data_IF_659915069759
#
_entry.id   IF_659915069759
#
_cell.length_a   1.000
_cell.length_b   1.000
_cell.length_c   1.000
_cell.angle_alpha   90.00
_cell.angle_beta   90.00
_cell.angle_gamma   90.00
#
_symmetry.space_group_name_H-M   'P 1'
#
loop_
_entity.id
_entity.type
_entity.pdbx_description
1 polymer ?
#
# COMPACT_ATOMS: atom_id res chain seq x y z
N UNK A 1 14.84 -32.31 -17.70
CA UNK A 1 14.29 -33.09 -18.85
C UNK A 1 12.80 -33.68 -18.27
N UNK A 2 11.76 -33.58 -18.99
CA UNK A 2 10.47 -34.33 -18.26
C UNK A 2 9.76 -34.29 -19.34
N UNK A 3 9.79 -34.92 -20.23
CA UNK A 3 8.45 -34.80 -21.31
C UNK A 3 7.16 -35.22 -20.91
N UNK A 4 6.30 -34.39 -21.14
CA UNK A 4 4.73 -34.93 -21.21
C UNK A 4 4.37 -35.42 -21.97
N UNK A 5 3.77 -36.21 -22.34
CA UNK A 5 2.79 -37.37 -23.20
C UNK A 5 1.33 -36.84 -23.36
N UNK A 6 0.73 -36.57 -24.43
CA UNK A 6 -0.61 -35.68 -24.22
C UNK A 6 -1.14 -36.68 -25.47
N UNK A 7 -2.07 -37.61 -24.39
CA UNK A 7 -3.08 -38.51 -25.24
C UNK A 7 -4.07 -37.97 -25.68
N UNK A 8 -5.15 -37.67 -26.59
CA UNK A 8 -6.13 -37.26 -26.93
C UNK A 8 -7.60 -38.03 -26.86
N UNK A 9 -8.57 -37.35 -26.07
CA UNK A 9 -10.04 -38.50 -25.65
C UNK A 9 -10.47 -38.77 -26.68
N UNK A 10 -10.87 -39.89 -27.22
CA UNK A 10 -11.96 -40.33 -28.20
C UNK A 10 -13.11 -39.39 -27.62
N UNK A 11 -14.09 -38.90 -28.23
CA UNK A 11 -14.92 -38.91 -28.10
C UNK A 11 -15.81 -39.16 -29.51
N UNK A 12 -16.78 -40.66 -28.86
CA UNK A 12 -17.66 -41.33 -30.43
C UNK A 12 -19.05 -40.07 -30.57
N UNK A 13 -19.18 -40.05 -31.61
CA UNK A 13 -20.24 -39.00 -32.14
C UNK A 13 -20.85 -40.03 -33.26
N UNK A 14 -22.29 -40.21 -33.17
CA UNK A 14 -23.15 -40.81 -34.02
C UNK A 14 -23.71 -40.09 -34.48
N UNK A 15 -24.32 -40.29 -36.27
CA UNK A 15 -25.61 -40.08 -36.75
C UNK A 15 -25.10 -38.55 -37.39
N UNK A 16 -25.90 -38.92 -38.80
CA UNK A 16 -26.72 -38.39 -39.54
C UNK A 16 -25.71 -37.33 -40.79
N UNK A 17 -26.00 -37.66 -41.87
CA UNK A 17 -25.81 -36.72 -43.05
C UNK A 17 -26.90 -35.41 -43.03
N UNK A 18 -26.28 -34.77 -43.55
CA UNK A 18 -26.99 -34.21 -44.88
C UNK A 18 -26.18 -33.26 -45.55
N UNK A 19 -26.05 -33.12 -46.67
CA UNK A 19 -25.35 -32.85 -48.03
C UNK A 19 -25.02 -30.93 -48.33
N UNK A 20 -24.94 -30.12 -48.24
CA UNK A 20 -24.44 -28.88 -49.14
C UNK A 20 -23.00 -28.41 -48.90
N UNK A 21 -22.97 -27.75 -50.55
CA UNK A 21 -21.52 -27.16 -50.85
C UNK A 21 -21.45 -25.46 -50.76
N UNK A 22 -20.01 -25.86 -50.30
CA UNK A 22 -18.70 -24.57 -50.91
C UNK A 22 -19.27 -23.42 -50.27
N UNK A 23 -18.17 -23.16 -49.64
CA UNK A 23 -17.22 -21.27 -49.48
C UNK A 23 -15.65 -21.85 -48.92
N UNK A 24 -14.97 -20.98 -49.73
CA UNK A 24 -13.53 -21.28 -49.00
C UNK A 24 -13.80 -20.07 -47.89
N UNK A 25 -13.17 -20.75 -46.63
CA UNK A 25 -12.73 -19.50 -45.67
C UNK A 25 -11.54 -19.75 -45.25
N UNK A 26 -10.54 -18.70 -45.28
CA UNK A 26 -9.07 -18.92 -44.76
C UNK A 26 -9.25 -18.89 -43.25
N UNK A 27 -9.02 -19.72 -42.16
CA UNK A 27 -9.37 -19.68 -41.14
C UNK A 27 -8.02 -19.36 -40.60
N UNK A 28 -8.02 -18.18 -40.26
CA UNK A 28 -6.83 -17.80 -39.18
C UNK A 28 -6.93 -18.87 -37.57
N UNK A 29 -5.78 -19.21 -37.57
CA UNK A 29 -6.03 -20.17 -36.59
C UNK A 29 -5.74 -19.42 -35.21
N UNK A 30 -6.48 -18.46 -34.63
CA UNK A 30 -6.29 -18.13 -33.33
C UNK A 30 -6.73 -18.83 -32.11
N UNK A 31 -5.45 -19.62 -31.32
CA UNK A 31 -5.45 -20.32 -30.36
C UNK A 31 -6.14 -19.43 -29.06
N UNK A 32 -7.21 -19.72 -28.98
CA UNK A 32 -7.76 -19.16 -27.46
C UNK A 32 -7.57 -19.60 -26.43
N UNK A 33 -6.64 -19.35 -25.91
CA UNK A 33 -6.19 -20.12 -24.37
C UNK A 33 -7.05 -19.88 -23.97
N UNK A 34 -7.98 -20.65 -23.79
CA UNK A 34 -9.19 -20.51 -22.42
C UNK A 34 -8.41 -21.40 -21.29
N UNK A 35 -7.76 -20.13 -20.55
CA UNK A 35 -7.60 -20.45 -19.07
C UNK A 35 -9.14 -20.68 -18.01
N UNK A 36 -9.61 -21.54 -18.51
CA UNK A 36 -10.74 -22.33 -17.42
C UNK A 36 -10.50 -22.70 -16.27
N UNK A 37 -10.01 -21.50 -15.41
CA UNK A 37 -9.74 -21.34 -14.36
C UNK A 37 -11.10 -21.83 -13.49
N UNK A 38 -10.92 -23.46 -13.48
CA UNK A 38 -12.08 -23.96 -12.71
C UNK A 38 -12.93 -23.48 -11.81
N UNK A 39 -14.13 -22.71 -11.22
CA UNK A 39 -14.88 -22.41 -10.31
C UNK A 39 -15.27 -23.15 -9.34
N UNK A 40 -14.40 -24.58 -9.30
CA UNK A 40 -14.75 -25.51 -8.42
C UNK A 40 -13.39 -25.51 -7.63
N UNK A 41 -13.16 -24.30 -7.81
CA UNK A 41 -12.43 -23.71 -5.76
C UNK A 41 -13.80 -23.82 -5.67
N UNK A 42 -13.95 -24.31 -4.07
CA UNK A 42 -14.48 -24.18 -2.89
C UNK A 42 -14.20 -23.14 -2.95
N UNK A 43 -15.35 -21.66 -2.32
CA UNK A 43 -15.20 -20.70 -1.51
C UNK A 43 -13.95 -20.71 -0.23
N UNK A 44 -12.36 -20.75 -0.87
CA UNK A 44 -11.41 -20.88 0.17
C UNK A 44 -11.61 -20.48 1.77
N UNK A 45 -12.57 -21.99 2.26
CA UNK A 45 -13.01 -21.51 3.26
C UNK A 45 -11.49 -22.04 4.17
N UNK A 46 -11.09 -20.73 5.17
CA UNK A 46 -9.98 -20.24 6.02
C UNK A 46 -10.20 -21.34 7.33
N UNK A 47 -10.13 -22.95 7.24
CA UNK A 47 -10.25 -23.26 8.27
C UNK A 47 -9.14 -23.14 8.95
N UNK A 48 -9.60 -22.05 10.24
CA UNK A 48 -8.07 -21.79 11.31
C UNK A 48 -7.91 -23.03 11.50
N UNK A 49 -6.45 -23.59 10.82
CA UNK A 49 -5.57 -25.10 11.10
C UNK A 49 -4.54 -24.81 12.16
N UNK A 50 -5.21 -24.46 13.22
CA UNK A 50 -4.39 -24.18 14.51
C UNK A 50 -3.01 -24.80 14.30
N UNK A 51 -3.27 -25.98 14.10
CA UNK A 51 -1.82 -26.46 13.88
C UNK A 51 -0.64 -25.74 12.83
N UNK A 52 -1.24 -25.20 12.30
CA UNK A 52 0.30 -23.97 11.21
C UNK A 52 0.49 -23.08 12.01
N UNK A 53 1.11 -22.86 13.13
CA UNK A 53 1.93 -22.14 14.18
C UNK A 53 3.22 -23.31 14.41
N UNK A 54 2.55 -24.67 14.12
CA UNK A 54 4.26 -25.28 14.16
C UNK A 54 5.36 -25.12 12.75
N UNK A 55 5.23 -24.81 12.13
CA UNK A 55 5.70 -24.45 10.81
C UNK A 55 6.07 -23.03 10.59
N UNK A 56 5.87 -21.95 11.49
CA UNK A 56 6.52 -20.98 11.78
C UNK A 56 7.52 -20.88 13.26
N UNK A 57 7.66 -21.68 14.30
CA UNK A 57 8.85 -22.16 14.86
C UNK A 57 9.94 -22.79 14.24
N UNK A 58 9.85 -22.61 12.80
CA UNK A 58 11.13 -22.84 11.99
C UNK A 58 11.89 -21.82 11.47
N UNK A 59 10.89 -20.74 11.71
CA UNK A 59 11.93 -19.25 11.07
C UNK A 59 12.09 -18.79 12.10
N UNK A 60 13.56 -18.32 12.21
CA UNK A 60 14.43 -17.66 13.48
C UNK A 60 13.33 -16.66 13.65
N UNK A 61 13.14 -16.38 15.02
CA UNK A 61 12.45 -15.78 15.76
C UNK A 61 13.06 -13.98 15.71
N UNK A 62 12.38 -12.98 14.84
CA UNK A 62 13.04 -11.75 14.39
C UNK A 62 12.79 -10.67 16.13
N UNK A 63 12.22 -11.13 16.59
CA UNK A 63 11.76 -10.24 17.80
C UNK A 63 12.13 -11.04 19.35
N UNK A 64 12.77 -10.85 20.06
CA UNK A 64 12.67 -11.62 21.32
C UNK A 64 12.00 -11.26 22.40
N UNK A 65 11.21 -10.11 22.79
CA UNK A 65 10.35 -10.33 23.38
C UNK A 65 8.90 -9.09 22.69
N UNK A 66 8.16 -9.40 22.06
CA UNK A 66 6.77 -8.96 21.62
C UNK A 66 5.96 -8.25 22.40
N UNK A 67 5.45 -7.12 22.30
CA UNK A 67 4.67 -5.88 22.69
C UNK A 67 3.57 -6.93 23.02
N UNK A 68 2.50 -6.19 23.54
CA UNK A 68 1.17 -6.69 23.59
C UNK A 68 0.19 -6.13 22.94
N UNK A 69 1.16 -5.26 21.85
CA UNK A 69 0.06 -5.01 20.99
C UNK A 69 -0.60 -5.46 20.15
N UNK A 70 -1.73 -5.26 19.64
CA UNK A 70 -2.98 -6.68 19.13
C UNK A 70 -2.11 -6.65 17.17
N UNK A 71 -2.83 -7.66 16.61
CA UNK A 71 -2.22 -7.39 15.18
C UNK A 71 -2.51 -5.99 14.57
N UNK A 72 -4.18 -6.23 14.56
CA UNK A 72 -4.68 -4.92 14.29
C UNK A 72 -4.47 -3.33 14.78
N UNK A 73 -3.75 -3.27 15.65
CA UNK A 73 -2.88 -2.42 15.83
C UNK A 73 -1.59 -2.47 15.00
N UNK A 74 -0.81 -3.16 15.06
CA UNK A 74 0.67 -3.24 14.28
C UNK A 74 0.83 -3.21 12.87
N UNK A 75 -0.40 -3.80 12.13
CA UNK A 75 -0.88 -3.35 10.99
C UNK A 75 -1.56 -1.71 10.32
N UNK A 76 -2.06 -1.04 11.28
CA UNK A 76 -2.33 -0.13 11.18
C UNK A 76 -0.82 1.13 12.04
N UNK A 77 -0.11 0.92 12.86
CA UNK A 77 1.09 1.09 13.09
C UNK A 77 2.06 1.70 11.86
N UNK A 78 2.09 -0.04 11.28
CA UNK A 78 3.03 -0.17 9.87
C UNK A 78 2.48 0.59 8.47
N UNK A 79 1.34 0.54 8.58
CA UNK A 79 0.71 1.96 7.26
C UNK A 79 1.18 3.14 7.33
N UNK A 80 0.92 3.70 8.80
CA UNK A 80 0.57 4.86 8.67
C UNK A 80 2.76 5.00 8.71
N UNK A 81 3.11 4.80 9.80
CA UNK A 81 4.94 4.67 9.34
C UNK A 81 5.58 4.30 8.31
N UNK A 82 4.58 3.89 7.00
CA UNK A 82 4.57 4.16 5.66
C UNK A 82 4.67 5.30 4.89
N UNK A 83 3.15 5.79 5.15
CA UNK A 83 2.79 7.00 4.79
C UNK A 83 3.56 8.31 5.38
N UNK A 84 3.89 8.20 6.58
CA UNK A 84 5.10 8.96 6.30
C UNK A 84 6.10 9.09 6.97
N UNK A 85 6.57 8.34 5.83
CA UNK A 85 8.19 8.06 5.69
C UNK A 85 9.05 7.35 6.72
N UNK A 86 8.85 6.94 7.75
CA UNK A 86 9.93 6.62 8.75
C UNK A 86 10.33 4.81 8.48
N UNK A 87 11.18 4.83 7.74
CA UNK A 87 11.54 3.79 7.52
C UNK A 87 12.19 2.63 8.13
N UNK A 88 13.28 2.83 8.87
CA UNK A 88 13.47 1.92 10.08
C UNK A 88 11.98 1.19 11.06
N UNK A 89 11.62 2.38 11.66
CA UNK A 89 10.04 2.34 12.53
C UNK A 89 9.54 1.36 11.79
N UNK A 90 9.15 1.27 10.55
CA UNK A 90 8.37 0.36 9.14
C UNK A 90 8.94 -0.71 9.55
N UNK A 91 10.29 -0.99 9.09
CA UNK A 91 10.84 -2.69 9.18
C UNK A 91 10.85 -3.19 10.68
N UNK A 92 11.15 -2.15 11.97
CA UNK A 92 11.10 -3.00 13.13
C UNK A 92 9.23 -3.27 13.17
N UNK A 93 8.62 -2.86 13.15
CA UNK A 93 7.03 -2.55 13.06
C UNK A 93 6.93 -4.42 12.15
N UNK A 94 7.40 -4.23 11.00
CA UNK A 94 7.46 -5.15 10.52
C UNK A 94 7.90 -6.62 10.75
N UNK A 95 9.26 -6.51 11.56
CA UNK A 95 9.40 -7.53 12.18
C UNK A 95 8.83 -7.86 13.05
N UNK A 96 8.37 -7.34 14.45
CA UNK A 96 7.01 -7.98 15.38
C UNK A 96 5.87 -8.50 14.76
N UNK A 97 5.19 -7.76 13.64
CA UNK A 97 4.26 -8.31 12.72
C UNK A 97 4.16 -10.10 11.89
N UNK A 98 5.41 -9.71 11.50
CA UNK A 98 6.10 -11.24 10.53
C UNK A 98 5.77 -12.44 11.38
N UNK A 99 6.68 -11.71 12.49
CA UNK A 99 6.87 -13.25 13.94
C UNK A 99 5.47 -13.39 14.51
N UNK A 100 4.45 -12.59 14.75
CA UNK A 100 3.17 -12.55 14.90
C UNK A 100 2.36 -12.87 14.10
N UNK A 101 2.20 -12.22 13.00
CA UNK A 101 1.13 -13.26 12.13
C UNK A 101 1.82 -12.69 10.78
N UNK A 102 2.51 -13.66 10.04
CA UNK A 102 3.11 -13.49 8.75
C UNK A 102 1.99 -13.30 7.49
N UNK A 103 1.11 -14.48 7.51
CA UNK A 103 0.19 -14.41 6.98
C UNK A 103 -0.89 -12.49 6.44
N UNK A 104 -1.04 -12.03 8.06
CA UNK A 104 -1.58 -11.01 7.97
C UNK A 104 -0.97 -9.92 7.14
N UNK A 105 0.31 -9.57 7.23
CA UNK A 105 1.78 -9.12 7.48
C UNK A 105 1.50 -8.98 5.68
N UNK A 106 1.69 -10.51 5.06
CA UNK A 106 2.08 -10.30 3.73
C UNK A 106 0.85 -10.02 2.80
N UNK A 107 -0.49 -10.00 3.37
CA UNK A 107 -1.59 -9.65 2.59
C UNK A 107 -2.03 -8.13 2.67
N UNK A 108 -1.19 -7.64 3.70
CA UNK A 108 -1.97 -6.31 3.97
C UNK A 108 -0.89 -5.20 3.11
N UNK A 109 0.46 -5.81 3.12
CA UNK A 109 1.55 -4.84 2.74
C UNK A 109 1.14 -4.65 1.35
N UNK A 110 0.95 -5.71 0.13
CA UNK A 110 0.45 -5.43 -1.21
C UNK A 110 -0.35 -4.29 -0.90
N UNK A 111 -1.43 -3.79 -0.32
CA UNK A 111 -2.31 -3.35 -0.02
C UNK A 111 -2.11 -1.58 0.40
N UNK A 112 -0.93 -1.52 1.39
CA UNK A 112 -0.23 -0.77 2.00
C UNK A 112 0.91 0.10 0.77
N UNK A 113 1.39 -0.65 0.23
CA UNK A 113 1.99 -0.39 -0.82
C UNK A 113 1.77 0.87 -2.33
N UNK A 114 0.16 0.15 -2.92
CA UNK A 114 -0.42 1.31 -3.43
C UNK A 114 -1.08 1.96 -3.05
N UNK A 115 -2.09 1.78 -1.79
CA UNK A 115 -2.51 2.99 -1.26
C UNK A 115 -1.88 4.33 -0.91
N UNK A 116 -0.61 3.89 -0.20
CA UNK A 116 0.28 4.84 0.96
C UNK A 116 1.61 5.05 -0.07
N UNK A 117 1.91 4.35 -1.74
CA UNK A 117 3.20 4.91 -2.18
C UNK A 117 2.94 4.42 -3.66
N UNK A 118 3.92 4.56 -4.31
CA UNK A 118 4.14 4.25 -5.78
C UNK A 118 4.83 2.06 -5.74
N UNK A 119 3.80 1.89 -6.39
CA UNK A 119 3.90 0.51 -7.24
C UNK A 119 5.26 0.24 -6.89
N UNK A 120 5.97 -1.12 -6.49
CA UNK A 120 7.30 -1.04 -5.95
C UNK A 120 7.53 -2.52 -7.13
N UNK A 121 8.81 -2.29 -7.80
CA UNK A 121 9.30 -2.80 -9.05
C UNK A 121 9.58 -4.56 -8.61
N UNK A 122 9.32 -5.04 -7.33
CA UNK A 122 9.23 -6.44 -6.66
C UNK A 122 7.81 -6.44 -6.19
N UNK A 123 6.82 -5.69 -6.52
CA UNK A 123 5.51 -6.32 -6.17
C UNK A 123 4.93 -7.54 -6.58
N UNK A 124 5.31 -8.28 -7.89
CA UNK A 124 4.94 -9.67 -8.08
C UNK A 124 5.41 -10.31 -6.80
N UNK A 125 6.71 -10.20 -6.53
CA UNK A 125 7.73 -11.21 -5.43
C UNK A 125 6.20 -11.37 -4.59
N UNK A 126 6.11 -9.84 -3.97
CA UNK A 126 5.29 -10.04 -2.39
C UNK A 126 3.91 -10.90 -2.91
N UNK A 127 3.17 -10.71 -4.01
CA UNK A 127 2.21 -11.59 -4.29
C UNK A 127 2.36 -13.26 -4.48
N UNK A 128 3.48 -13.37 -5.29
CA UNK A 128 3.93 -14.39 -4.99
C UNK A 128 4.39 -15.19 -3.96
N UNK A 129 4.68 -14.87 -2.73
CA UNK A 129 5.33 -15.04 -1.08
C UNK A 129 4.01 -15.37 -0.72
N UNK A 130 2.67 -14.65 -0.97
CA UNK A 130 1.59 -14.25 -0.32
C UNK A 130 0.89 -15.90 -0.87
N UNK A 131 0.84 -15.79 -1.92
CA UNK A 131 -0.24 -16.91 -2.96
C UNK A 131 1.17 -18.57 -2.06
N UNK A 132 2.21 -18.42 -2.24
CA UNK A 132 3.00 -19.45 -1.96
C UNK A 132 2.71 -20.15 -0.27
N UNK A 133 2.22 -19.06 0.53
CA UNK A 133 2.72 -19.06 2.13
C UNK A 133 0.99 -19.45 2.37
N UNK A 134 0.26 -19.26 1.46
CA UNK A 134 -1.21 -20.11 1.20
C UNK A 134 -1.19 -21.48 1.18
N UNK A 135 -0.13 -21.84 0.90
CA UNK A 135 0.08 -23.12 0.31
C UNK A 135 0.88 -24.39 1.04
N UNK A 136 1.21 -23.63 2.63
CA UNK A 136 2.27 -24.16 3.16
C UNK A 136 3.51 -23.89 3.08
N UNK A 137 4.18 -23.04 2.05
CA UNK A 137 5.06 -22.71 1.92
C UNK A 137 5.67 -21.74 3.08
N UNK A 138 6.88 -22.12 3.44
CA UNK A 138 7.61 -21.15 4.70
C UNK A 138 8.67 -20.66 4.21
N UNK A 139 8.41 -19.19 4.39
CA UNK A 139 9.54 -18.06 3.76
C UNK A 139 11.02 -18.46 4.69
N UNK A 140 12.26 -18.91 3.58
CA UNK A 140 13.76 -19.03 3.97
C UNK A 140 13.73 -17.35 4.58
N UNK A 141 14.59 -17.34 5.91
CA UNK A 141 15.22 -16.13 6.52
C UNK A 141 15.69 -14.58 5.55
N UNK A 142 16.69 -15.12 3.89
CA UNK A 142 16.65 -14.35 3.02
C UNK A 142 15.57 -13.70 2.09
N UNK A 143 14.59 -14.30 2.23
CA UNK A 143 13.09 -14.34 1.71
C UNK A 143 12.63 -13.39 2.94
N UNK A 144 12.81 -13.56 4.04
CA UNK A 144 11.92 -12.14 4.63
C UNK A 144 13.24 -11.15 4.69
N UNK A 145 14.18 -11.08 4.88
CA UNK A 145 15.11 -10.02 4.62
C UNK A 145 14.77 -9.08 3.52
N UNK A 146 14.47 -9.72 1.89
CA UNK A 146 13.95 -9.45 0.92
C UNK A 146 13.09 -8.35 1.16
N UNK A 147 11.77 -9.04 1.85
CA UNK A 147 10.74 -8.29 1.99
C UNK A 147 10.64 -7.20 2.91
N UNK A 148 11.71 -7.30 4.12
CA UNK A 148 11.77 -6.05 5.01
C UNK A 148 12.87 -4.67 3.83
N UNK A 149 13.05 -5.35 3.30
CA UNK A 149 13.82 -4.47 2.44
C UNK A 149 12.85 -3.75 1.43
N UNK A 150 11.97 -4.15 1.08
CA UNK A 150 11.14 -3.69 0.51
C UNK A 150 10.06 -2.57 0.89
N UNK A 151 9.68 -2.61 2.93
CA UNK A 151 9.22 -2.34 3.19
C UNK A 151 9.94 -1.04 3.67
N UNK A 152 11.55 -1.08 3.91
CA UNK A 152 12.25 0.29 3.92
C UNK A 152 11.90 0.85 2.58
N UNK A 153 12.14 0.59 1.31
CA UNK A 153 12.24 1.41 -0.08
C UNK A 153 11.05 1.88 -0.10
N UNK A 154 9.77 1.49 0.19
CA UNK A 154 8.70 1.74 0.08
C UNK A 154 8.00 2.98 1.11
N UNK A 155 8.70 3.49 2.41
CA UNK A 155 8.67 3.64 3.40
C UNK A 155 9.68 5.07 2.84
N UNK A 156 10.47 4.81 2.49
CA UNK A 156 11.52 5.92 1.92
C UNK A 156 11.20 6.55 0.91
N UNK A 157 10.34 5.94 -0.02
CA UNK A 157 10.40 6.36 -1.27
C UNK A 157 9.10 7.91 -1.31
N UNK A 158 9.35 8.80 -1.38
CA UNK A 158 8.37 10.15 -1.25
C UNK A 158 7.49 10.39 -2.22
N UNK A 159 7.17 9.20 -3.24
CA UNK A 159 6.46 9.35 -3.94
C UNK A 159 5.21 9.01 -3.62
N UNK A 160 4.05 8.95 -4.02
CA UNK A 160 2.50 8.28 -3.83
C UNK A 160 1.53 8.34 -4.83
N UNK A 161 1.16 7.17 -5.47
CA UNK A 161 0.00 7.27 -6.40
C UNK A 161 -1.35 7.50 -5.64
N UNK A 162 -2.35 8.66 -6.53
CA UNK A 162 -3.41 9.02 -5.70
C UNK A 162 -4.18 8.73 -7.38
N UNK A 163 -5.75 7.56 -6.65
CA UNK A 163 -6.70 7.36 -7.95
C UNK A 163 -7.35 8.65 -7.71
N UNK A 164 -7.37 9.22 -9.23
CA UNK A 164 -8.30 10.12 -9.03
C UNK A 164 -9.73 9.32 -9.54
N UNK A 165 -10.67 10.19 -8.23
CA UNK A 165 -12.08 9.74 -7.94
C UNK A 165 -12.51 10.69 -9.49
N UNK A 166 -12.95 9.53 -10.40
CA UNK A 166 -13.33 9.96 -11.61
C UNK A 166 -14.52 10.48 -11.01
N UNK A 167 -15.04 11.84 -10.85
CA UNK A 167 -16.06 12.30 -10.51
C UNK A 167 -16.73 12.79 -11.74
N UNK A 168 -15.48 13.45 -12.77
CA UNK A 168 -16.07 13.48 -14.04
C UNK A 168 -16.40 12.19 -14.93
N UNK A 169 -17.41 11.50 -14.30
CA UNK A 169 -17.89 10.51 -15.45
C UNK A 169 -18.32 11.38 -17.48
N UNK A 170 -16.93 11.57 -17.59
CA UNK A 170 -17.12 11.16 -18.92
C UNK A 170 -17.77 9.79 -19.71
N UNK A 171 -19.12 10.61 -20.31
CA UNK A 171 -19.95 9.43 -20.60
C UNK A 171 -18.49 8.51 -21.68
N UNK A 172 -18.05 7.52 -21.15
CA UNK A 172 -17.28 6.43 -21.54
C UNK A 172 -19.13 5.82 -22.55
N UNK A 173 -19.02 5.90 -24.03
CA UNK A 173 -19.93 5.47 -24.14
C UNK A 173 -20.80 3.65 -23.87
N UNK A 174 -22.00 3.46 -23.12
CA UNK A 174 -22.04 2.80 -22.56
C UNK A 174 -21.55 1.21 -23.37
N UNK A 175 -20.47 0.90 -22.97
CA UNK A 175 -20.71 -0.33 -23.03
C UNK A 175 -21.24 -1.54 -22.35
N UNK A 176 -21.57 -2.26 -23.07
CA UNK A 176 -22.54 -3.34 -22.28
C UNK A 176 -22.45 -3.08 -20.85
N UNK A 177 -23.68 -2.44 -20.20
CA UNK A 177 -23.88 -2.49 -18.67
C UNK A 177 -24.51 -3.52 -17.92
N UNK A 178 -23.18 -4.18 -18.26
CA UNK A 178 -23.01 -6.00 -16.98
C UNK A 178 -22.79 -5.38 -15.56
N UNK A 179 -23.53 -4.40 -15.05
CA UNK A 179 -23.24 -4.21 -13.80
C UNK A 179 -24.49 -4.89 -12.87
N UNK A 180 -24.62 -6.30 -12.83
CA UNK A 180 -24.85 -6.75 -12.04
C UNK A 180 -24.06 -7.50 -11.02
N UNK A 181 -24.38 -7.63 -9.87
CA UNK A 181 -23.95 -7.70 -8.99
C UNK A 181 -22.33 -9.10 -8.94
N UNK A 182 -22.23 -9.56 -10.30
CA UNK A 182 -21.23 -10.27 -10.37
C UNK A 182 -20.01 -9.85 -10.36
N UNK A 183 -19.07 -9.09 -9.65
CA UNK A 183 -17.72 -8.43 -9.67
C UNK A 183 -16.77 -9.38 -10.49
N UNK A 184 -16.84 -10.39 -11.08
CA UNK A 184 -15.81 -11.10 -11.95
C UNK A 184 -15.73 -10.67 -13.18
N UNK A 185 -16.65 -10.14 -13.84
CA UNK A 185 -15.95 -9.40 -15.05
C UNK A 185 -15.25 -8.28 -15.26
N UNK A 186 -15.04 -7.30 -14.80
CA UNK A 186 -14.11 -6.57 -14.25
C UNK A 186 -12.44 -6.81 -14.78
N UNK A 187 -12.09 -7.79 -13.69
CA UNK A 187 -10.79 -8.68 -14.04
C UNK A 187 -10.57 -8.98 -15.35
N UNK A 188 -11.48 -10.08 -15.86
CA UNK A 188 -11.13 -10.31 -16.90
C UNK A 188 -11.45 -9.54 -18.37
N UNK A 189 -11.91 -8.50 -18.42
CA UNK A 189 -11.64 -7.17 -19.46
C UNK A 189 -10.28 -6.96 -19.33
N UNK A 190 -9.47 -6.39 -18.26
CA UNK A 190 -7.97 -6.40 -17.96
C UNK A 190 -7.32 -7.27 -18.24
N UNK A 191 -7.53 -8.73 -17.94
CA UNK A 191 -6.65 -9.81 -18.53
C UNK A 191 -6.81 -10.17 -19.85
N UNK A 192 -8.05 -10.03 -20.55
CA UNK A 192 -7.80 -9.99 -22.10
C UNK A 192 -7.37 -9.32 -23.08
N UNK A 193 -7.50 -7.87 -22.74
CA UNK A 193 -6.58 -6.85 -23.14
C UNK A 193 -5.29 -7.25 -22.52
N UNK A 194 -4.57 -7.55 -21.76
CA UNK A 194 -3.32 -7.48 -21.30
C UNK A 194 -2.67 -8.60 -22.53
N UNK A 195 -3.38 -9.36 -23.29
CA UNK A 195 -3.06 -10.00 -24.78
C UNK A 195 -2.94 -8.59 -26.29
N UNK A 196 -3.45 -7.94 -25.64
CA UNK A 196 -3.07 -6.50 -26.74
C UNK A 196 -1.67 -5.61 -26.45
N UNK A 197 -1.51 -5.85 -25.18
CA UNK A 197 -0.40 -5.42 -24.25
C UNK A 197 0.43 -5.60 -24.52
N UNK A 198 0.66 -7.24 -24.55
CA UNK A 198 1.94 -7.89 -25.07
C UNK A 198 2.90 -7.71 -26.02
N UNK A 199 2.38 -7.03 -27.28
CA UNK A 199 2.87 -6.91 -28.26
C UNK A 199 3.52 -5.36 -28.17
N UNK A 200 3.40 -4.35 -27.10
CA UNK A 200 3.85 -3.17 -27.01
C UNK A 200 4.47 -3.05 -25.39
N UNK A 201 4.74 -3.39 -24.58
CA UNK A 201 5.21 -3.46 -23.53
C UNK A 201 5.86 -4.14 -22.82
N UNK A 202 6.77 -4.07 -21.89
CA UNK A 202 7.77 -5.20 -21.44
C UNK A 202 6.67 -6.72 -20.77
N UNK A 203 7.17 -7.57 -20.90
CA UNK A 203 6.66 -8.85 -19.57
C UNK A 203 6.35 -8.92 -18.59
N UNK A 204 7.62 -7.58 -17.99
CA UNK A 204 7.12 -7.54 -16.46
C UNK A 204 6.21 -6.46 -16.44
N UNK A 205 6.01 -5.56 -16.76
CA UNK A 205 4.66 -4.63 -17.04
C UNK A 205 3.22 -5.61 -16.75
N UNK A 206 3.11 -7.01 -17.96
CA UNK A 206 2.22 -7.70 -17.66
C UNK A 206 2.20 -8.41 -16.20
N UNK A 207 3.52 -8.60 -15.84
CA UNK A 207 3.57 -9.98 -14.45
C UNK A 207 3.29 -8.84 -13.66
N UNK A 208 3.12 -7.39 -13.38
CA UNK A 208 2.88 -6.14 -12.30
C UNK A 208 1.56 -6.40 -11.95
N UNK A 209 0.74 -6.21 -13.54
CA UNK A 209 -0.52 -5.80 -13.79
C UNK A 209 -1.77 -7.07 -13.53
N UNK A 210 -1.24 -8.41 -13.84
CA UNK A 210 -1.84 -9.89 -12.90
C UNK A 210 -1.62 -10.00 -11.64
N UNK A 211 -0.30 -9.14 -11.21
CA UNK A 211 0.21 -9.58 -9.79
C UNK A 211 -0.86 -8.53 -9.08
N UNK A 212 -1.07 -7.54 -9.37
CA UNK A 212 -2.36 -6.41 -8.45
C UNK A 212 -3.36 -7.10 -8.86
N UNK A 213 -3.64 -7.70 -9.76
CA UNK A 213 -5.13 -8.25 -10.18
C UNK A 213 -5.90 -9.48 -9.39
N UNK A 214 -4.43 -10.43 -9.20
CA UNK A 214 -4.12 -12.23 -8.24
C UNK A 214 -4.49 -11.64 -6.83
N UNK A 215 -3.47 -10.79 -6.30
CA UNK A 215 -3.99 -10.17 -4.80
C UNK A 215 -5.23 -9.99 -4.77
N UNK A 216 -6.13 -9.02 -5.28
CA UNK A 216 -7.63 -8.72 -5.82
C UNK A 216 -8.54 -10.20 -5.51
N UNK A 217 -8.09 -11.06 -6.37
CA UNK A 217 -9.00 -12.41 -6.71
C UNK A 217 -8.22 -13.53 -5.52
N UNK A 218 -7.48 -13.13 -4.58
CA UNK A 218 -6.95 -13.67 -3.56
C UNK A 218 -8.02 -13.33 -2.43
N UNK A 219 -8.91 -12.90 -2.56
CA UNK A 219 -9.83 -11.81 -1.95
C UNK A 219 -9.28 -10.95 -0.68
N UNK A 220 -10.26 -10.64 -0.09
CA UNK A 220 -10.41 -9.25 1.24
C UNK A 220 -11.76 -8.51 1.27
N UNK A 221 -11.52 -7.33 2.18
CA UNK A 221 -12.41 -6.07 1.85
C UNK A 221 -13.01 -6.04 0.61
N UNK A 222 -13.87 -5.51 0.06
CA UNK A 222 -14.65 -5.51 -1.10
C UNK A 222 -14.18 -3.75 -1.52
N UNK A 223 -13.58 -3.11 -0.82
CA UNK A 223 -13.03 -1.62 -0.90
C UNK A 223 -11.73 -2.07 -1.10
N UNK A 224 -10.99 -3.42 -0.73
CA UNK A 224 -9.52 -3.02 -1.21
C UNK A 224 -9.58 -4.11 -2.15
N UNK A 225 -10.44 -4.60 -2.72
CA UNK A 225 -10.61 -4.94 -4.09
C UNK A 225 -10.88 -4.40 -5.61
N UNK A 226 -12.01 -3.26 -4.79
CA UNK A 226 -11.68 -2.22 -5.60
C UNK A 226 -10.75 -1.43 -5.52
N UNK A 227 -9.84 -0.91 -4.75
CA UNK A 227 -8.61 -0.16 -4.75
C UNK A 227 -7.83 -0.78 -5.62
N UNK A 228 -7.35 -2.46 -5.25
CA UNK A 228 -6.46 -3.03 -6.24
C UNK A 228 -6.88 -2.95 -7.95
N UNK A 229 -8.21 -2.96 -8.17
CA UNK A 229 -8.54 -2.80 -9.67
C UNK A 229 -8.61 -1.73 -10.14
N UNK A 230 -8.81 -0.65 -9.48
CA UNK A 230 -8.54 0.92 -9.96
C UNK A 230 -6.70 1.06 -10.11
N UNK A 231 -5.93 0.71 -9.23
CA UNK A 231 -4.48 0.45 -9.72
C UNK A 231 -4.48 -0.20 -10.51
N UNK A 232 -4.57 -1.23 -10.78
CA UNK A 232 -4.57 -1.93 -12.20
C UNK A 232 -4.19 -1.44 -13.39
N UNK A 233 -6.03 -0.70 -13.27
CA UNK A 233 -6.23 0.13 -14.52
C UNK A 233 -5.38 1.26 -14.57
N UNK A 234 -5.14 1.86 -13.76
CA UNK A 234 -3.83 3.16 -13.76
C UNK A 234 -2.98 2.84 -14.37
N UNK A 235 -2.14 1.63 -13.74
CA UNK A 235 -0.80 1.41 -14.67
C UNK A 235 -0.86 0.68 -15.48
N UNK A 236 -1.97 0.23 -15.64
CA UNK A 236 -2.44 -0.45 -17.20
C UNK A 236 -2.02 0.42 -18.46
N UNK A 237 -3.10 1.74 -18.43
CA UNK A 237 -3.27 2.77 -18.92
C UNK A 237 -1.43 3.39 -18.79
N UNK A 238 -0.70 3.63 -17.76
CA UNK A 238 0.84 4.23 -17.84
C UNK A 238 1.58 3.54 -18.92
N UNK A 239 1.44 2.36 -18.58
CA UNK A 239 2.25 1.39 -19.26
C UNK A 239 1.60 1.37 -21.20
N UNK A 240 0.87 1.70 -20.86
CA UNK A 240 -0.06 1.71 -22.63
C UNK A 240 0.50 3.13 -23.00
N UNK A 241 1.06 4.05 -22.27
CA UNK A 241 1.33 5.07 -22.84
C UNK A 241 2.89 5.40 -23.10
N UNK A 242 3.82 4.03 -22.45
CA UNK A 242 4.79 4.00 -22.46
C UNK A 242 6.07 5.07 -22.24
N UNK A 243 5.95 6.33 -22.18
CA UNK A 243 6.56 7.48 -22.26
C UNK A 243 6.02 8.35 -20.39
N UNK A 244 7.12 8.75 -19.66
CA UNK A 244 6.33 9.36 -18.81
C UNK A 244 6.10 11.03 -18.97
N UNK A 245 4.90 11.63 -18.45
CA UNK A 245 5.05 12.94 -19.40
C UNK A 245 6.16 13.35 -18.55
N UNK A 246 6.23 14.25 -19.65
CA UNK A 246 8.00 15.18 -19.09
C UNK A 246 7.72 16.52 -17.81
N UNK A 247 6.39 16.93 -17.22
CA UNK A 247 5.86 16.96 -16.07
C UNK A 247 6.31 16.09 -14.80
N UNK A 248 6.36 15.26 -14.77
CA UNK A 248 6.40 14.50 -13.65
C UNK A 248 8.38 13.65 -13.91
N UNK A 249 8.85 13.47 -15.13
CA UNK A 249 9.94 13.19 -15.47
C UNK A 249 10.56 14.48 -15.02
N UNK A 250 10.77 15.74 -15.06
CA UNK A 250 11.24 17.38 -14.22
C UNK A 250 10.83 16.81 -12.49
N UNK A 251 9.89 17.05 -12.34
CA UNK A 251 9.02 17.01 -10.89
C UNK A 251 10.41 15.46 -10.16
N UNK A 252 10.68 14.62 -10.86
CA UNK A 252 11.16 13.45 -10.27
C UNK A 252 12.82 13.47 -10.37
N UNK A 253 13.23 14.19 -11.46
CA UNK A 253 14.42 14.70 -11.68
C UNK A 253 14.90 15.81 -10.76
N UNK A 254 14.24 16.41 -10.66
CA UNK A 254 14.52 18.12 -10.03
C UNK A 254 14.46 17.15 -8.61
N UNK A 255 13.81 16.20 -7.50
CA UNK A 255 13.70 16.02 -6.74
C UNK A 255 14.47 15.39 -6.40
N UNK A 256 15.47 14.34 -6.95
CA UNK A 256 16.66 13.29 -7.60
C UNK A 256 17.81 14.61 -7.41
N UNK A 257 18.17 15.67 -7.93
CA UNK A 257 19.34 16.58 -7.73
C UNK A 257 19.16 17.11 -6.53
N UNK A 258 18.02 17.74 -5.99
CA UNK A 258 17.59 18.69 -4.48
C UNK A 258 18.53 17.64 -2.88
N UNK A 259 18.40 16.03 -3.17
CA UNK A 259 18.45 15.29 -2.25
C UNK A 259 20.32 14.83 -2.09
N UNK A 260 21.06 15.56 -3.08
CA UNK A 260 22.46 15.01 -3.50
C UNK A 260 23.31 16.56 -2.76
N UNK A 261 22.00 18.00 -2.81
CA UNK A 261 23.05 19.29 -2.33
C UNK A 261 23.12 19.21 -0.56
N UNK A 262 22.19 18.37 -0.13
CA UNK A 262 21.98 18.98 2.01
C UNK A 262 22.53 17.92 2.15
N UNK A 263 23.87 17.10 1.62
CA UNK A 263 24.67 16.50 2.15
C UNK A 263 26.02 17.16 2.18
N UNK A 264 26.36 17.93 1.61
CA UNK A 264 27.87 19.13 1.50
C UNK A 264 27.93 19.91 2.91
N UNK A 265 27.10 20.34 3.35
CA UNK A 265 26.82 21.72 4.02
C UNK A 265 27.04 21.58 5.39
N UNK A 266 27.20 19.89 6.12
CA UNK A 266 27.37 19.93 7.29
C UNK A 266 28.82 19.49 7.82
N UNK A 267 29.48 19.47 7.19
CA UNK A 267 31.22 19.31 7.68
C UNK A 267 31.83 20.47 8.22
N UNK A 268 32.83 20.49 8.92
CA UNK A 268 33.48 22.07 9.55
C UNK A 268 34.30 22.49 8.35
N UNK A 269 34.60 24.08 8.91
CA UNK A 269 36.04 24.61 8.25
C UNK A 269 36.73 23.79 8.55
N UNK A 270 37.95 23.24 8.00
CA UNK A 270 39.01 22.70 8.55
C UNK A 270 40.05 21.88 7.47
N UNK A 271 40.74 22.35 7.61
CA UNK A 271 42.21 22.05 6.54
C UNK A 271 42.27 21.29 5.46
N UNK A 272 42.83 22.04 3.95
CA UNK A 272 42.79 21.51 2.90
C UNK A 272 44.15 20.52 3.07
N UNK A 273 43.87 19.53 2.61
CA UNK A 273 44.89 18.95 1.47
C UNK A 273 43.97 17.60 0.44
N UNK A 274 44.58 17.88 -0.57
CA UNK A 274 44.68 17.04 -1.82
C UNK A 274 44.22 15.34 -1.72
N UNK A 275 43.46 15.19 -2.24
CA UNK A 275 43.17 13.85 -3.01
C UNK A 275 41.87 13.49 -2.99
N UNK A 276 40.90 13.61 -3.86
CA UNK A 276 40.01 13.01 -4.69
C UNK A 276 39.16 13.39 -5.56
N UNK A 277 39.83 13.03 -7.44
CA UNK A 277 39.35 13.66 -8.48
C UNK A 277 38.71 12.56 -9.15
N UNK A 278 38.28 11.50 -8.62
CA UNK A 278 38.68 10.42 -9.34
C UNK A 278 36.37 9.95 -9.42
N UNK A 279 36.09 10.57 -8.19
CA UNK A 279 34.68 10.09 -8.26
C UNK A 279 33.85 10.76 -9.40
N UNK A 280 33.81 12.21 -9.76
CA UNK A 280 32.79 13.06 -10.30
C UNK A 280 32.77 12.20 -12.16
N UNK A 281 32.97 11.16 -12.25
CA UNK A 281 33.37 10.79 -13.98
C UNK A 281 32.26 9.94 -14.07
N UNK A 282 32.10 8.86 -13.41
CA UNK A 282 31.02 7.80 -13.11
C UNK A 282 29.54 8.65 -13.03
N UNK A 283 29.11 9.63 -12.68
CA UNK A 283 27.93 10.60 -12.50
C UNK A 283 27.53 11.48 -13.47
N UNK A 284 28.31 12.04 -14.15
CA UNK A 284 28.26 12.92 -15.35
C UNK A 284 27.81 11.92 -16.72
N UNK A 285 28.51 10.82 -16.49
CA UNK A 285 27.49 9.99 -17.66
C UNK A 285 26.22 9.77 -17.08
N UNK A 286 25.38 9.71 -16.21
CA UNK A 286 24.15 9.66 -15.90
C UNK A 286 23.30 10.86 -16.12
N UNK A 287 23.97 12.03 -16.21
CA UNK A 287 23.21 13.25 -16.09
C UNK A 287 22.62 13.40 -17.76
N UNK A 288 23.24 12.62 -18.59
CA UNK A 288 23.38 13.01 -19.75
C UNK A 288 22.10 12.29 -20.45
N UNK A 289 22.35 10.47 -19.54
CA UNK A 289 21.01 9.34 -20.21
C UNK A 289 19.23 9.79 -19.68
N UNK A 290 19.16 11.02 -19.01
CA UNK A 290 17.40 11.10 -18.46
C UNK A 290 16.98 12.74 -19.79
N UNK A 291 16.62 11.72 -20.93
CA UNK A 291 15.82 12.70 -21.30
C UNK A 291 14.26 12.26 -21.69
N UNK A 292 14.20 11.21 -21.06
CA UNK A 292 13.20 10.72 -20.89
C UNK A 292 12.37 9.49 -19.85
N UNK A 293 11.52 9.11 -19.53
CA UNK A 293 11.38 8.29 -18.83
C UNK A 293 10.36 7.17 -19.17
N UNK A 294 10.75 5.88 -19.31
CA UNK A 294 9.54 5.16 -19.66
C UNK A 294 8.98 4.73 -18.37
N UNK A 295 7.34 4.20 -18.06
CA UNK A 295 6.28 4.24 -17.19
C UNK A 295 6.95 3.07 -16.02
N UNK A 296 7.29 1.61 -17.38
CA UNK A 296 8.02 0.60 -16.50
C UNK A 296 9.33 0.75 -16.11
N UNK A 297 10.00 1.94 -16.20
CA UNK A 297 11.69 2.23 -15.37
C UNK A 297 11.01 3.12 -14.47
N UNK A 298 10.14 4.02 -14.49
CA UNK A 298 9.68 4.37 -13.30
C UNK A 298 9.63 3.98 -11.81
N UNK A 299 8.95 2.28 -11.44
CA UNK A 299 9.07 2.04 -10.29
C UNK A 299 10.94 1.64 -9.80
N UNK A 300 11.41 1.42 -11.01
CA UNK A 300 12.55 1.09 -10.58
C UNK A 300 13.35 2.36 -9.94
N UNK A 301 13.22 3.13 -10.80
CA UNK A 301 14.27 4.88 -11.03
C UNK A 301 13.80 5.22 -9.26
N UNK A 302 12.47 5.16 -8.90
CA UNK A 302 11.73 6.29 -7.83
C UNK A 302 11.79 5.34 -6.69
N UNK A 303 12.54 4.08 -6.47
CA UNK A 303 13.19 3.03 -5.12
C UNK A 303 14.50 2.90 -5.26
N UNK A 304 15.23 3.03 -6.68
CA UNK A 304 16.68 2.50 -6.45
C UNK A 304 17.53 4.02 -6.21
N UNK A 305 17.18 5.20 -6.37
CA UNK A 305 17.85 5.97 -5.60
C UNK A 305 18.18 6.16 -3.90
N UNK A 306 17.12 5.24 -3.37
CA UNK A 306 17.40 4.81 -1.92
C UNK A 306 19.12 4.06 -2.36
N UNK A 307 19.38 3.30 -2.68
CA UNK A 307 20.58 2.48 -2.65
C UNK A 307 21.59 3.49 -3.25
N UNK A 308 21.69 4.15 -4.26
CA UNK A 308 22.79 4.71 -4.74
C UNK A 308 23.38 6.20 -3.48
N UNK A 309 22.34 6.36 -2.82
CA UNK A 309 22.97 7.81 -1.74
C UNK A 309 23.56 6.46 -0.74
N UNK A 310 22.77 6.07 -0.29
CA UNK A 310 23.12 4.46 1.08
C UNK A 310 24.78 4.18 0.45
N UNK A 311 25.42 4.27 -0.86
CA UNK A 311 26.43 3.85 -1.07
C UNK A 311 27.90 4.31 -0.71
N UNK A 312 27.64 5.52 -1.17
CA UNK A 312 28.45 6.94 -0.38
C UNK A 312 29.03 6.68 0.87
N UNK A 313 28.44 6.08 1.78
CA UNK A 313 28.83 5.99 3.36
C UNK A 313 28.41 4.62 3.90
N UNK A 314 29.47 3.73 4.24
CA UNK A 314 29.42 2.77 4.50
C UNK A 314 28.28 2.46 6.09
N UNK A 315 28.04 3.43 6.82
CA UNK A 315 27.29 4.01 7.99
C UNK A 315 25.89 4.21 7.40
N UNK A 316 25.65 3.95 6.26
CA UNK A 316 24.10 4.60 5.70
C UNK A 316 23.63 3.76 4.92
N UNK A 317 24.36 2.39 4.78
CA UNK A 317 23.98 1.43 4.06
C UNK A 317 22.68 0.21 4.49
N UNK A 318 21.53 0.90 4.39
CA UNK A 318 20.33 0.00 4.93
C UNK A 318 20.26 -1.33 4.48
N UNK A 319 20.71 -1.81 3.61
CA UNK A 319 20.55 -3.23 3.57
C UNK A 319 21.65 -3.80 4.16
N UNK A 320 22.79 -3.29 4.56
CA UNK A 320 23.13 -4.08 5.55
C UNK A 320 22.79 -3.77 6.93
N UNK A 321 22.23 -2.86 7.24
CA UNK A 321 21.12 -2.73 8.52
C UNK A 321 20.43 -3.39 8.92
N UNK A 322 19.47 -3.86 7.63
CA UNK A 322 18.66 -4.84 7.73
C UNK A 322 19.20 -6.17 7.45
N UNK A 323 20.11 -6.59 6.88
CA UNK A 323 20.47 -7.73 7.47
C UNK A 323 21.05 -8.16 8.48
N UNK A 324 21.92 -7.29 9.47
CA UNK A 324 22.52 -7.03 10.51
C UNK A 324 21.20 -7.41 11.35
N UNK A 325 19.94 -6.53 11.48
CA UNK A 325 19.08 -6.32 12.33
C UNK A 325 18.15 -7.92 12.02
N UNK A 326 18.40 -8.98 11.08
CA UNK A 326 17.81 -9.90 10.59
C UNK A 326 18.35 -11.03 11.55
N UNK A 327 20.00 -11.09 11.43
CA UNK A 327 20.82 -11.69 11.97
C UNK A 327 20.51 -11.63 13.39
N UNK A 328 20.74 -10.49 13.96
CA UNK A 328 20.72 -10.17 15.39
C UNK A 328 19.41 -10.22 16.09
N UNK A 329 18.15 -9.87 15.19
CA UNK A 329 17.12 -10.05 16.25
C UNK A 329 16.56 -8.47 16.51
N UNK A 330 15.90 -8.15 16.59
CA UNK A 330 14.88 -7.01 17.58
C UNK A 330 14.77 -7.58 18.71
N UNK A 331 15.45 -6.86 19.89
CA UNK A 331 14.79 -6.92 21.32
C UNK A 331 13.77 -6.85 21.95
N UNK A 332 12.93 -5.52 21.61
CA UNK A 332 11.29 -5.68 21.85
C UNK A 332 11.42 -3.82 20.91
N UNK A 333 9.87 -3.81 20.48
CA UNK A 333 9.75 -2.41 20.05
C UNK A 333 9.64 -1.58 21.36
N UNK A 334 10.37 -0.50 20.70
CA UNK A 334 10.21 1.09 21.79
C UNK A 334 8.99 1.71 21.45
N UNK A 335 9.16 3.27 22.04
CA UNK A 335 8.08 4.22 21.90
C UNK A 335 8.52 4.92 20.29
N UNK A 336 9.88 4.71 20.28
CA UNK A 336 10.70 5.67 18.97
C UNK A 336 9.93 4.63 17.82
N UNK A 337 9.82 3.82 17.89
CA UNK A 337 9.71 2.50 16.28
C UNK A 337 8.58 2.47 16.41
N UNK A 338 7.34 2.93 17.23
CA UNK A 338 5.85 3.69 17.04
C UNK A 338 5.77 4.52 16.16
N UNK A 339 4.61 4.19 15.54
CA UNK A 339 4.08 5.98 14.88
C UNK A 339 2.76 6.23 15.78
N UNK A 340 2.31 7.51 16.36
CA UNK A 340 1.21 7.29 17.34
C UNK A 340 0.51 7.58 16.53
N UNK A 341 -0.04 8.49 15.57
CA UNK A 341 -1.39 8.25 14.56
C UNK A 341 -1.54 7.05 14.30
N UNK A 342 -0.45 6.01 13.84
CA UNK A 342 -1.12 4.33 14.27
C UNK A 342 -2.25 3.99 15.29
N UNK A 343 -2.60 4.57 16.19
CA UNK A 343 -3.71 4.59 17.31
C UNK A 343 -4.27 5.39 16.94
N UNK A 344 -5.49 4.58 16.27
CA UNK A 344 -6.79 5.19 15.38
C UNK A 344 -8.01 4.79 15.72
N UNK A 345 -9.05 5.19 15.55
CA UNK A 345 -10.46 4.38 15.38
C UNK A 345 -11.29 3.17 15.25
N UNK A 346 -9.96 2.45 14.67
CA UNK A 346 -10.02 1.15 13.74
C UNK A 346 -9.65 0.13 14.90
N UNK A 347 -8.57 0.30 15.52
CA UNK A 347 -7.31 -0.74 16.42
C UNK A 347 -7.73 0.02 17.66
N UNK A 348 -8.27 1.13 18.14
CA UNK A 348 -8.68 1.20 19.69
C UNK A 348 -9.84 1.86 19.82
N UNK A 349 -10.58 2.21 20.89
CA UNK A 349 -11.40 3.04 21.44
C UNK A 349 -11.24 4.36 22.09
N UNK A 350 -10.08 5.09 20.75
CA UNK A 350 -9.60 6.00 21.47
C UNK A 350 -10.95 7.28 21.17
N UNK A 351 -11.74 7.54 20.34
CA UNK A 351 -13.20 8.51 20.25
C UNK A 351 -13.86 7.77 21.47
N UNK A 352 -14.28 6.79 22.49
CA UNK A 352 -14.81 6.85 23.52
C UNK A 352 -14.37 7.15 24.82
N UNK A 353 -13.12 7.55 24.84
CA UNK A 353 -12.27 7.82 25.55
C UNK A 353 -12.29 9.43 25.62
N UNK A 354 -12.33 10.29 24.22
CA UNK A 354 -12.03 11.82 23.88
C UNK A 354 -13.59 12.47 24.18
N UNK A 355 -14.69 11.56 24.06
CA UNK A 355 -15.97 12.08 23.83
C UNK A 355 -16.42 11.90 25.01
N UNK A 356 -15.88 11.42 26.32
CA UNK A 356 -15.72 11.72 27.71
C UNK A 356 -15.54 12.97 27.93
N UNK A 357 -14.27 13.49 27.81
CA UNK A 357 -14.23 15.30 28.01
C UNK A 357 -15.25 16.09 27.49
N UNK A 358 -15.85 16.43 28.79
CA UNK A 358 -17.40 17.68 28.36
C UNK A 358 -16.82 18.30 27.70
N UNK A 359 -15.60 18.82 28.13
CA UNK A 359 -15.64 20.29 27.23
C UNK A 359 -14.85 19.86 25.41
N UNK A 360 -14.48 18.79 25.30
CA UNK A 360 -13.96 18.46 23.78
C UNK A 360 -15.49 18.22 23.84
N UNK A 361 -16.82 17.60 24.35
CA UNK A 361 -17.71 17.19 23.61
C UNK A 361 -18.92 18.39 23.26
N UNK A 362 -18.89 19.37 24.08
CA UNK A 362 -19.36 21.00 24.28
C UNK A 362 -18.57 21.59 22.73
N UNK A 363 -17.12 21.46 22.79
CA UNK A 363 -16.30 22.34 21.58
C UNK A 363 -16.92 21.72 20.26
N UNK A 364 -17.11 20.47 20.11
CA UNK A 364 -17.59 19.49 18.62
C UNK A 364 -18.69 20.25 18.76
N UNK A 365 -20.17 20.08 19.73
CA UNK A 365 -21.18 20.28 19.31
C UNK A 365 -21.34 21.54 19.16
N UNK A 366 -20.20 22.69 19.66
CA UNK A 366 -20.80 24.25 19.30
C UNK A 366 -20.00 24.21 17.83
N UNK A 367 -18.89 23.48 17.13
CA UNK A 367 -18.73 23.77 16.11
C UNK A 367 -19.62 23.36 15.19
N UNK A 368 -20.21 21.73 15.31
CA UNK A 368 -21.08 21.43 14.22
C UNK A 368 -22.35 22.61 14.81
N UNK A 369 -22.56 22.87 15.48
CA UNK A 369 -23.83 23.94 15.80
C UNK A 369 -23.53 25.45 14.41
N UNK A 370 -22.34 25.87 14.48
CA UNK A 370 -22.11 26.92 13.32
C UNK A 370 -21.67 26.57 12.40
N UNK A 371 -21.34 25.39 11.61
CA UNK A 371 -20.98 25.00 10.78
C UNK A 371 -21.88 24.13 9.96
N UNK A 372 -23.06 23.20 10.85
CA UNK A 372 -24.08 22.96 10.07
C UNK A 372 -25.43 23.15 10.97
N UNK A 373 -26.33 24.16 11.16
CA UNK A 373 -27.03 24.28 11.27
C UNK A 373 -28.39 23.56 11.11
N UNK A 374 -28.13 22.98 10.02
CA UNK A 374 -29.37 22.25 9.93
C UNK A 374 -29.36 21.09 10.85
N UNK A 375 -28.83 20.21 11.50
CA UNK A 375 -28.30 19.12 11.69
C UNK A 375 -28.49 19.39 13.47
N UNK A 376 -28.80 20.80 13.77
CA UNK A 376 -29.02 21.04 15.26
C UNK A 376 -29.89 21.29 15.78
N UNK A 377 -30.91 22.14 14.51
CA UNK A 377 -32.31 22.69 15.59
C UNK A 377 -33.15 22.12 16.05
N UNK A 378 -32.91 20.32 15.98
CA UNK A 378 -33.90 19.65 17.00
C UNK A 378 -33.43 18.73 17.78
N UNK A 379 -32.42 19.22 17.82
CA UNK A 379 -31.51 18.92 19.43
C UNK A 379 -31.56 19.21 20.61
N UNK A 380 -32.18 20.91 20.90
CA UNK A 380 -32.07 21.68 22.01
C UNK A 380 -33.09 20.95 22.95
N UNK A 381 -33.98 20.00 22.81
CA UNK A 381 -34.43 19.56 23.72
C UNK A 381 -33.60 18.39 24.78
N UNK A 382 -33.86 18.20 25.49
CA UNK A 382 -32.81 17.63 26.60
C UNK A 382 -33.19 16.43 27.21
N UNK A 383 -34.12 15.63 25.93
CA UNK A 383 -34.53 14.24 26.20
C UNK A 383 -33.40 13.52 26.41
N UNK A 384 -33.54 12.16 26.98
CA UNK A 384 -32.48 11.48 26.81
C UNK A 384 -32.40 10.56 25.46
N UNK A 385 -33.15 10.57 24.85
CA UNK A 385 -33.09 9.83 23.28
C UNK A 385 -32.58 10.99 22.74
N UNK A 386 -31.89 12.17 22.40
CA UNK A 386 -31.57 13.17 21.53
C UNK A 386 -29.88 13.14 22.32
N UNK A 387 -29.84 12.67 23.46
CA UNK A 387 -28.52 12.59 23.88
C UNK A 387 -27.54 11.14 22.84
N UNK A 388 -28.48 10.45 22.49
CA UNK A 388 -27.46 9.48 21.96
C UNK A 388 -26.92 10.16 20.12
N UNK A 389 -28.27 10.93 19.80
CA UNK A 389 -28.11 11.60 18.69
C UNK A 389 -27.02 12.38 18.65
N UNK A 390 -26.66 13.53 19.51
CA UNK A 390 -25.42 14.26 20.26
C UNK A 390 -23.92 13.53 20.12
N UNK A 391 -24.50 12.06 20.71
CA UNK A 391 -23.49 11.25 21.11
C UNK A 391 -22.59 11.29 19.37
N UNK A 392 -23.60 10.28 18.52
CA UNK A 392 -23.83 9.84 17.22
C UNK A 392 -22.69 11.41 16.19
N UNK A 393 -23.31 12.38 16.51
CA UNK A 393 -22.66 13.10 15.29
C UNK A 393 -21.46 13.74 16.22
N UNK A 394 -21.16 13.98 17.29
CA UNK A 394 -19.91 13.80 17.82
C UNK A 394 -18.92 13.54 17.25
N UNK A 395 -19.23 12.13 17.44
CA UNK A 395 -18.19 10.85 17.08
C UNK A 395 -17.92 11.07 15.46
N UNK A 396 -19.02 11.41 15.22
CA UNK A 396 -19.12 11.01 12.99
C UNK A 396 -17.96 12.72 12.77
N UNK A 397 -17.90 13.22 13.51
CA UNK A 397 -17.45 14.79 13.20
C UNK A 397 -16.16 14.41 13.35
N UNK A 398 -15.62 13.88 14.97
CA UNK A 398 -14.30 13.12 15.54
C UNK A 398 -13.58 12.21 14.63
N UNK A 399 -14.08 11.43 14.32
CA UNK A 399 -13.64 10.10 13.15
C UNK A 399 -12.91 11.18 11.64
N UNK A 400 -14.16 11.66 11.28
CA UNK A 400 -13.60 12.61 9.74
C UNK A 400 -12.39 13.92 10.49
N UNK A 401 -12.33 14.24 11.00
CA UNK A 401 -11.02 15.25 11.69
C UNK A 401 -9.88 14.26 12.04
N UNK A 402 -9.96 13.32 12.68
CA UNK A 402 -9.33 12.36 13.02
C UNK A 402 -8.66 11.32 11.38
N UNK A 403 -9.81 11.62 10.73
CA UNK A 403 -8.97 10.90 9.38
C UNK A 403 -8.24 11.85 8.62
N UNK A 404 -8.92 13.19 8.41
CA UNK A 404 -8.60 14.04 7.70
C UNK A 404 -7.12 14.76 8.07
N UNK A 405 -6.92 14.77 9.13
CA UNK A 405 -5.88 16.01 10.22
C UNK A 405 -4.91 14.87 10.48
N UNK A 406 -5.27 13.62 11.22
CA UNK A 406 -4.26 12.56 11.63
C UNK A 406 -3.94 11.51 10.96
N UNK A 407 -4.41 10.68 10.92
CA UNK A 407 -4.64 9.18 10.67
C UNK A 407 -4.03 8.87 8.88
N UNK A 408 -4.59 9.71 8.33
CA UNK A 408 -5.32 9.73 6.63
C UNK A 408 -3.87 11.02 6.00
N UNK A 409 -3.25 11.38 7.04
CA UNK A 409 -1.80 12.57 6.65
C UNK A 409 -0.33 11.71 5.99
N UNK A 410 -0.54 11.84 5.02
CA UNK A 410 0.24 11.27 4.03
C UNK A 410 1.30 12.16 3.40
N UNK A 411 2.47 12.19 3.95
CA UNK A 411 3.33 12.98 4.08
C UNK A 411 4.33 12.68 2.33
N UNK A 412 3.93 11.65 1.84
CA UNK A 412 4.81 11.73 0.18
C UNK A 412 3.87 13.18 -0.71
N UNK A 413 4.71 12.92 -1.83
CA UNK A 413 4.11 13.78 -2.51
C UNK A 413 3.27 13.53 -3.74
N UNK A 414 2.16 13.25 -3.91
CA UNK A 414 1.95 12.74 -5.34
C UNK A 414 2.49 13.04 -6.53
N UNK A 415 2.56 11.74 -6.70
CA UNK A 415 3.69 11.67 -8.28
C UNK A 415 2.51 12.30 -9.56
N UNK A 416 1.60 12.19 -9.53
CA UNK A 416 0.66 13.31 -10.13
C UNK A 416 0.08 14.33 -9.82
N UNK A 417 0.82 15.49 -10.16
CA UNK A 417 0.13 17.12 -9.44
C UNK A 417 -1.34 17.23 -9.53
N UNK A 418 -2.29 16.74 -8.96
CA UNK A 418 -3.49 16.57 -8.68
C UNK A 418 -3.50 18.53 -8.07
N UNK A 419 -4.48 19.20 -8.83
CA UNK A 419 -5.37 20.69 -8.45
C UNK A 419 -5.77 20.29 -7.29
N UNK A 420 -5.03 20.79 -6.31
CA UNK A 420 -6.00 20.36 -5.11
C UNK A 420 -7.17 20.94 -5.16
N UNK A 421 -8.50 20.77 -4.87
CA UNK A 421 -10.09 22.02 -4.98
C UNK A 421 -9.77 22.15 -4.32
N UNK A 422 -9.88 23.58 -4.04
CA UNK A 422 -10.44 24.73 -2.31
C UNK A 422 -11.26 24.38 -1.71
N UNK A 423 -11.50 23.08 -0.86
CA UNK A 423 -12.52 22.85 -0.25
C UNK A 423 -11.66 23.53 1.16
N UNK A 424 -11.06 24.87 1.28
CA UNK A 424 -10.00 25.23 2.50
C UNK A 424 -10.70 25.91 3.10
N UNK A 425 -12.22 26.40 3.48
CA UNK A 425 -12.40 26.92 4.25
C UNK A 425 -13.22 26.02 5.49
N UNK A 426 -14.01 25.55 5.15
CA UNK A 426 -14.70 24.37 6.37
C UNK A 426 -13.35 23.17 6.96
N UNK A 427 -12.34 23.08 6.21
CA UNK A 427 -11.41 22.37 6.28
C UNK A 427 -10.22 23.20 7.30
N UNK A 428 -10.38 24.83 6.87
CA UNK A 428 -9.62 25.17 7.94
C UNK A 428 -10.31 26.03 9.53
N UNK A 429 -11.70 25.52 9.42
CA UNK A 429 -12.27 25.54 10.96
C UNK A 429 -12.14 24.29 11.75
N UNK A 430 -12.12 23.13 10.71
CA UNK A 430 -12.06 21.57 11.55
C UNK A 430 -10.10 21.49 11.73
N UNK A 431 -9.59 22.37 11.04
CA UNK A 431 -8.28 21.78 11.82
C UNK A 431 -7.83 22.67 12.84
N UNK A 432 -8.57 24.19 13.25
CA UNK A 432 -8.42 25.15 14.11
C UNK A 432 -9.15 24.22 15.71
N UNK A 433 -10.56 23.65 15.41
CA UNK A 433 -10.87 22.95 16.68
C UNK A 433 -9.79 21.69 16.60
N UNK A 434 -8.98 20.89 15.69
CA UNK A 434 -8.62 20.22 15.90
C UNK A 434 -7.37 20.25 16.72
N UNK A 435 -6.73 21.66 16.01
CA UNK A 435 -5.19 21.88 16.63
C UNK A 435 -5.79 22.16 18.16
N UNK A 436 -6.58 23.56 18.43
CA UNK A 436 -6.60 23.65 19.99
C UNK A 436 -7.43 22.68 20.95
N UNK A 437 -8.29 21.83 20.41
CA UNK A 437 -9.22 21.41 21.66
C UNK A 437 -8.60 19.81 21.53
N UNK A 438 -8.39 18.83 20.37
CA UNK A 438 -8.12 17.39 20.28
C UNK A 438 -6.85 16.97 20.23
N UNK A 439 -6.16 17.40 19.34
CA UNK A 439 -5.25 16.86 18.86
C UNK A 439 -4.04 16.66 20.21
N UNK A 440 -3.96 17.38 21.41
CA UNK A 440 -3.02 16.98 22.36
C UNK A 440 -3.59 15.70 22.75
N UNK A 441 -5.40 15.62 23.56
CA UNK A 441 -5.83 14.23 24.05
C UNK A 441 -5.54 13.06 23.34
N UNK A 442 -5.76 13.15 22.18
CA UNK A 442 -5.43 12.23 20.57
C UNK A 442 -3.73 11.65 21.26
N UNK A 443 -3.05 12.67 20.97
CA UNK A 443 -1.34 11.76 21.14
C UNK A 443 -1.18 11.66 23.13
N UNK A 444 -2.17 12.35 23.91
CA UNK A 444 -2.19 11.45 25.02
C UNK A 444 -2.80 10.03 25.83
N UNK A 445 -3.84 10.19 24.96
CA UNK A 445 -4.62 8.72 24.71
C UNK A 445 -3.05 7.96 24.32
N UNK A 446 -2.86 8.23 22.30
CA UNK A 446 -2.11 7.35 22.46
C UNK A 446 -0.66 7.06 22.80
N UNK A 447 0.19 7.84 23.66
CA UNK A 447 1.42 7.58 24.51
C UNK A 447 0.71 6.83 25.35
N UNK A 448 -0.15 6.73 26.16
CA UNK A 448 -0.57 6.00 27.25
C UNK A 448 -0.79 4.49 26.86
N UNK A 449 -1.67 4.85 25.95
CA UNK A 449 -2.14 3.41 25.37
C UNK A 449 -0.85 2.50 25.14
N UNK A 450 -0.09 3.24 23.94
CA UNK A 450 1.63 2.20 23.86
C UNK A 450 2.33 2.06 24.80
N UNK A 451 2.67 3.58 25.90
CA UNK A 451 3.34 2.88 27.13
C UNK A 451 2.75 1.26 27.86
N UNK A 452 1.77 1.74 27.82
CA UNK A 452 1.39 0.13 28.85
C UNK A 452 1.39 -1.00 27.92
N UNK A 453 1.67 -0.86 26.43
CA UNK A 453 1.42 -2.38 25.71
C UNK A 453 3.07 -2.78 24.97
N UNK A 454 3.45 -1.42 25.32
CA UNK A 454 5.42 -1.38 24.82
C UNK A 454 6.19 -2.07 26.66
N UNK A 455 5.46 -1.51 27.28
CA UNK A 455 6.41 -1.77 28.49
C UNK A 455 6.38 -3.65 28.96
N UNK A 456 7.63 -4.15 29.28
CA UNK A 456 7.57 -5.10 29.42
C UNK A 456 6.90 -5.69 31.04
N UNK A 457 6.11 -6.61 31.30
CA UNK A 457 5.93 -7.03 32.81
C UNK A 457 6.97 -7.09 33.45
N UNK A 458 7.17 -6.99 34.35
CA UNK A 458 8.17 -6.97 35.15
C UNK A 458 8.05 -8.02 35.50
N UNK A 459 8.68 -9.53 34.99
CA UNK A 459 8.84 -10.64 34.97
C UNK A 459 9.91 -11.11 36.52
#
# INVERSE_FOLDING_TARGET
SATVEIRPNKYSTNSKSDKNVGACETKQNQRNINLTMSSSLAPFQWKSNTNKGSNIAKLKRLVKHHSRLSIPVLKSILQKSIRRRRPMPSVRIAMELIDKSYGDFIRRLPIIILEDSILHPQFPFLVWNMVSYSKGFVPAPNIVECILRIVYDVASCPWHDKIMDNEDNEIIPPGPKIFDSNIITEPFYILADLSYIGVMAPPECQLMIRSILLRGLYGGMASDISLLTSYAELWRKRFRQSRVPDTITKRVSDRLKSSNSQNTCAGGEGNQESSTQVKSNSFRSMQHIFTFFLWWELPRVVHLKLNLNDLVTPENNYALKIKILCKEGLMSLGLNDVCLAGIDFHCSPILDNIIKDEFIFQSVLLFLRDNNPICIKDCDDISDSKRNVRNDLALRLLKEAMWKLNSGVNYKLNLEAGTRRNTLECEQSLRELWNTKIVSKVSDYAKMYLSDRLARPYI
#
